data_IF_697323297146
#
_entry.id   IF_697323297146
#
_cell.length_a   1.000
_cell.length_b   1.000
_cell.length_c   1.000
_cell.angle_alpha   90.00
_cell.angle_beta   90.00
_cell.angle_gamma   90.00
#
_symmetry.space_group_name_H-M   'P 1'
#
loop_
_entity.id
_entity.type
_entity.pdbx_description
1 polymer ?
#
# COMPACT_ATOMS: atom_id res chain seq x y z
N UNK A 1 -22.23 -2.04 7.10
CA UNK A 1 -21.61 -3.02 7.62
C UNK A 1 -19.85 -2.60 7.69
N UNK A 2 -19.32 -1.78 7.19
CA UNK A 2 -17.72 -1.26 6.66
C UNK A 2 -17.12 -0.59 7.60
N UNK A 3 -17.89 0.34 8.11
CA UNK A 3 -17.38 1.43 9.44
C UNK A 3 -16.94 1.06 10.54
N UNK A 4 -17.45 -0.01 10.67
CA UNK A 4 -16.36 -0.96 11.98
C UNK A 4 -15.87 -1.53 11.91
N UNK A 5 -15.10 -2.12 11.18
CA UNK A 5 -14.10 -2.99 10.36
C UNK A 5 -12.44 -1.94 10.45
N UNK A 6 -12.73 -0.41 9.90
CA UNK A 6 -12.03 0.10 10.07
C UNK A 6 -11.68 1.15 11.17
N UNK A 7 -12.46 1.15 11.64
CA UNK A 7 -12.21 1.81 13.56
C UNK A 7 -11.43 1.21 14.28
N UNK A 8 -11.78 -0.56 14.39
CA UNK A 8 -10.90 -1.41 15.02
C UNK A 8 -9.27 -1.51 14.36
N UNK A 9 -9.30 -1.06 13.36
CA UNK A 9 -8.16 -0.75 12.52
C UNK A 9 -7.19 0.09 12.97
N UNK A 10 -8.03 1.00 13.35
CA UNK A 10 -7.21 2.10 13.54
C UNK A 10 -6.69 2.27 14.65
N UNK A 11 -7.57 1.54 15.97
CA UNK A 11 -6.73 1.26 17.34
C UNK A 11 -6.01 0.46 17.16
N UNK A 12 -5.85 -0.50 16.46
CA UNK A 12 -4.68 -1.38 16.24
C UNK A 12 -3.73 -1.23 16.11
N UNK A 13 -3.85 -0.26 14.88
CA UNK A 13 -2.30 0.74 14.69
C UNK A 13 -1.52 1.61 15.70
N UNK A 14 -2.66 2.13 16.49
CA UNK A 14 -2.07 3.46 17.53
C UNK A 14 -1.42 2.92 18.45
N UNK A 15 -1.89 1.11 18.75
CA UNK A 15 -0.69 0.91 19.90
C UNK A 15 0.62 0.71 19.39
N UNK A 16 1.51 1.15 18.57
CA UNK A 16 2.31 2.03 18.80
C UNK A 16 3.34 0.70 19.06
N UNK A 17 4.22 -0.36 18.76
CA UNK A 17 5.10 -1.31 19.17
C UNK A 17 6.50 -0.11 18.90
N UNK A 18 6.71 0.68 19.52
CA UNK A 18 8.04 1.41 19.74
C UNK A 18 8.59 -0.13 20.54
N UNK A 19 9.78 -0.44 20.31
CA UNK A 19 10.60 -1.49 21.15
C UNK A 19 10.28 -0.88 22.52
N UNK A 20 10.41 -1.93 23.80
CA UNK A 20 9.68 -0.66 25.09
C UNK A 20 11.23 -0.24 25.50
N UNK A 21 11.40 0.63 25.82
CA UNK A 21 12.54 0.96 26.64
C UNK A 21 13.57 0.47 27.02
N UNK A 22 13.01 -0.38 27.94
CA UNK A 22 13.45 -1.80 29.02
C UNK A 22 14.42 -2.68 27.57
N UNK A 23 13.69 -3.51 26.14
CA UNK A 23 14.82 -3.65 25.42
C UNK A 23 16.22 -3.26 24.59
N UNK A 24 15.63 -1.79 24.68
CA UNK A 24 16.75 -1.37 24.34
C UNK A 24 17.94 -1.01 25.17
N UNK A 25 17.37 -0.86 26.33
CA UNK A 25 18.40 -1.03 27.36
C UNK A 25 19.46 -2.46 27.70
N UNK A 26 18.54 -3.67 27.09
CA UNK A 26 18.74 -5.02 27.50
C UNK A 26 19.88 -5.39 26.23
N UNK A 27 18.98 -4.69 24.94
CA UNK A 27 20.12 -4.48 23.65
C UNK A 27 21.42 -3.98 24.13
N UNK A 28 21.33 -2.86 24.52
CA UNK A 28 22.76 -2.17 24.28
C UNK A 28 23.69 -2.80 25.92
N UNK A 29 22.61 -3.29 26.79
CA UNK A 29 23.91 -3.96 27.34
C UNK A 29 24.65 -4.95 27.39
N UNK A 30 24.00 -6.04 26.49
CA UNK A 30 24.17 -7.17 25.74
C UNK A 30 24.92 -7.03 24.97
N UNK A 31 24.80 -5.82 24.00
CA UNK A 31 26.39 -5.61 23.34
C UNK A 31 27.43 -4.76 23.92
N UNK A 32 26.96 -4.22 24.96
CA UNK A 32 28.53 -3.99 25.93
C UNK A 32 29.47 -5.03 26.53
N UNK A 33 28.30 -5.85 26.84
CA UNK A 33 28.94 -7.56 27.35
C UNK A 33 29.57 -8.57 26.72
N UNK A 34 29.04 -8.20 25.06
CA UNK A 34 29.53 -8.91 24.04
C UNK A 34 31.38 -8.08 23.47
N UNK A 35 30.80 -6.48 23.71
CA UNK A 35 32.62 -6.32 23.71
C UNK A 35 33.47 -6.77 24.12
N UNK A 36 33.06 -6.57 25.65
CA UNK A 36 34.18 -6.76 26.34
C UNK A 36 34.55 -8.05 26.35
N UNK A 37 33.38 -9.48 26.24
CA UNK A 37 34.04 -10.38 25.74
C UNK A 37 34.71 -11.25 24.39
N UNK A 38 34.78 -10.22 23.30
CA UNK A 38 35.28 -9.99 22.20
C UNK A 38 36.43 -9.89 22.37
N UNK A 39 36.91 -8.63 23.19
CA UNK A 39 37.70 -8.43 23.31
C UNK A 39 39.13 -9.13 24.02
N UNK A 40 38.42 -9.94 25.27
CA UNK A 40 39.15 -11.18 25.99
C UNK A 40 39.45 -12.13 25.39
N UNK A 41 38.05 -12.28 24.58
CA UNK A 41 38.80 -13.53 23.39
C UNK A 41 39.97 -13.22 22.07
N UNK A 42 39.72 -11.81 21.55
CA UNK A 42 40.80 -11.92 20.65
C UNK A 42 42.09 -11.69 21.32
N UNK A 43 42.43 -11.51 22.97
CA UNK A 43 43.73 -11.22 23.90
C UNK A 43 43.96 -12.95 23.63
N UNK A 44 42.97 -13.51 23.83
CA UNK A 44 43.59 -15.31 24.05
C UNK A 44 44.60 -16.03 22.65
N UNK A 45 43.20 -15.93 21.57
CA UNK A 45 43.53 -16.27 20.61
C UNK A 45 44.73 -15.66 19.59
N UNK A 46 44.94 -14.23 20.35
CA UNK A 46 45.76 -13.90 18.98
C UNK A 46 46.64 -12.54 20.18
N UNK A 47 47.65 -13.03 20.99
CA UNK A 47 48.11 -12.77 21.79
C UNK A 47 49.26 -11.43 21.46
N UNK A 48 49.64 -11.36 20.23
CA UNK A 48 50.90 -10.95 19.13
C UNK A 48 49.89 -9.78 19.04
N UNK A 49 48.57 -9.26 18.45
CA UNK A 49 48.42 -8.15 17.90
C UNK A 49 49.11 -6.80 18.23
N UNK A 50 49.66 -6.37 17.67
CA UNK A 50 50.14 -5.50 17.53
C UNK A 50 49.34 -3.85 18.21
N UNK A 51 49.82 -3.35 19.26
CA UNK A 51 49.58 -2.11 20.00
C UNK A 51 48.80 -1.50 19.26
N UNK A 52 49.53 -1.03 17.91
CA UNK A 52 48.87 0.37 16.49
C UNK A 52 47.67 0.00 15.82
N UNK A 53 46.71 -1.48 15.94
CA UNK A 53 46.01 -2.20 15.44
C UNK A 53 44.64 -2.17 16.26
N UNK A 54 44.75 -1.99 17.79
CA UNK A 54 43.48 -2.08 18.19
C UNK A 54 42.67 -1.26 18.26
N UNK A 55 43.03 0.20 18.19
CA UNK A 55 42.22 1.05 17.82
C UNK A 55 41.16 1.08 16.72
N UNK A 56 41.41 0.02 15.74
CA UNK A 56 40.79 -0.20 14.26
C UNK A 56 40.16 -1.33 14.76
N UNK A 57 40.34 -2.01 15.35
CA UNK A 57 39.74 -3.35 16.00
C UNK A 57 38.09 -2.85 16.53
N UNK A 58 38.69 -2.28 17.44
CA UNK A 58 37.63 -1.48 18.63
C UNK A 58 36.59 -0.58 17.59
N UNK A 59 37.07 -0.02 16.86
CA UNK A 59 36.12 0.79 15.86
C UNK A 59 34.89 0.05 15.15
N UNK A 60 35.92 -0.80 14.36
CA UNK A 60 35.24 -1.49 13.61
C UNK A 60 33.95 -2.43 14.16
N UNK A 61 34.55 -3.15 15.67
CA UNK A 61 33.66 -3.61 16.27
C UNK A 61 31.99 -2.95 17.12
N UNK A 62 32.38 -1.75 17.25
CA UNK A 62 31.54 -0.83 17.35
C UNK A 62 30.57 -0.70 16.24
N UNK A 63 31.16 0.05 14.90
CA UNK A 63 30.67 0.38 13.66
C UNK A 63 29.32 -0.87 13.44
N UNK A 64 30.37 -2.35 13.32
CA UNK A 64 29.33 -3.91 13.19
C UNK A 64 28.21 -3.77 14.53
N UNK A 65 28.53 -3.45 15.39
CA UNK A 65 27.24 -3.49 16.62
C UNK A 65 26.31 -2.50 16.85
N UNK A 66 26.82 -1.38 15.75
CA UNK A 66 25.47 -0.19 16.08
C UNK A 66 24.76 -0.49 14.94
N UNK A 67 25.37 -0.72 13.53
CA UNK A 67 24.63 -1.27 12.34
C UNK A 67 22.93 -1.96 12.65
N UNK A 68 22.89 -2.95 13.15
CA UNK A 68 21.64 -3.24 13.12
C UNK A 68 20.62 -2.79 14.31
N UNK A 69 21.46 -2.00 14.86
CA UNK A 69 20.40 -1.02 15.68
C UNK A 69 19.96 -0.22 14.89
N UNK A 70 21.06 1.15 14.17
CA UNK A 70 20.80 1.77 13.16
C UNK A 70 19.43 1.49 12.21
N UNK A 71 19.53 -0.28 12.13
CA UNK A 71 19.12 -0.10 10.98
C UNK A 71 17.46 -0.30 11.01
N UNK A 72 17.55 -0.89 12.66
CA UNK A 72 16.25 -1.12 13.37
C UNK A 72 15.35 0.47 13.61
N UNK A 73 16.35 1.30 14.13
CA UNK A 73 15.76 2.00 14.49
C UNK A 73 15.29 3.54 13.59
N UNK A 74 15.95 3.20 12.16
CA UNK A 74 15.61 4.68 11.01
C UNK A 74 14.85 3.54 9.54
N UNK A 75 15.78 2.62 9.33
CA UNK A 75 15.07 2.11 8.41
C UNK A 75 14.04 1.41 8.80
N UNK A 76 13.48 0.80 9.20
CA UNK A 76 11.66 -0.04 9.76
C UNK A 76 10.92 1.03 9.60
N UNK A 77 11.03 2.52 10.34
CA UNK A 77 10.15 3.19 10.38
C UNK A 77 10.01 4.13 9.20
N UNK A 78 10.13 4.14 8.40
CA UNK A 78 10.50 4.77 7.04
C UNK A 78 9.77 3.73 6.21
N UNK A 79 10.52 2.39 5.93
CA UNK A 79 9.69 1.74 5.14
C UNK A 79 7.91 1.54 6.04
N UNK A 80 7.40 1.04 6.65
CA UNK A 80 6.19 1.51 6.94
C UNK A 80 5.71 2.63 6.98
N UNK A 81 6.33 3.86 7.20
CA UNK A 81 5.60 4.85 6.79
C UNK A 81 5.50 5.19 4.77
N UNK A 82 6.46 4.42 4.10
CA UNK A 82 6.27 4.41 2.74
C UNK A 82 5.02 3.62 2.51
N UNK A 83 5.16 2.62 3.23
CA UNK A 83 3.85 1.48 2.81
C UNK A 83 2.41 2.09 3.19
N UNK A 84 2.22 2.42 4.15
CA UNK A 84 1.23 3.46 4.64
C UNK A 84 0.56 4.63 3.90
N UNK A 85 1.86 5.22 3.36
CA UNK A 85 1.28 6.32 2.47
C UNK A 85 1.25 5.97 1.10
N UNK A 86 1.75 4.85 0.35
CA UNK A 86 1.21 4.04 -0.75
C UNK A 86 -0.27 3.39 -0.62
N UNK A 87 -0.29 2.54 0.56
CA UNK A 87 -1.85 2.10 0.88
C UNK A 87 -3.09 3.38 0.91
N UNK A 88 -2.83 4.50 1.55
CA UNK A 88 -3.82 5.63 1.46
C UNK A 88 -3.68 5.90 -0.18
N UNK A 89 -2.75 6.25 -0.49
CA UNK A 89 -2.65 6.51 -1.90
C UNK A 89 -3.56 5.85 -3.27
N UNK A 90 -3.26 4.60 -3.01
CA UNK A 90 -4.12 3.52 -3.58
C UNK A 90 -5.85 3.06 -3.05
N UNK A 91 -6.10 3.32 -1.59
CA UNK A 91 -7.21 3.90 -1.29
C UNK A 91 -8.06 5.22 -1.92
N UNK A 92 -7.16 5.77 -2.24
CA UNK A 92 -7.73 7.30 -2.31
C UNK A 92 -7.97 7.16 -4.29
N UNK A 93 -6.89 6.54 -4.90
CA UNK A 93 -6.94 6.31 -6.66
C UNK A 93 -8.28 5.49 -6.38
N UNK A 94 -8.58 4.26 -6.19
CA UNK A 94 -9.45 3.45 -6.09
C UNK A 94 -10.71 4.63 -5.94
N UNK A 95 -11.05 5.43 -4.78
CA UNK A 95 -12.33 6.24 -4.54
C UNK A 95 -12.59 6.96 -5.79
N UNK A 96 -11.27 7.85 -5.84
CA UNK A 96 -11.29 8.72 -7.42
C UNK A 96 -11.46 8.22 -8.39
N UNK A 97 -11.80 7.17 -8.80
CA UNK A 97 -11.39 6.04 -10.56
C UNK A 97 -12.72 5.18 -10.49
N UNK A 98 -13.57 4.49 -9.47
CA UNK A 98 -14.41 3.63 -9.49
C UNK A 98 -15.80 4.65 -8.82
N UNK A 99 -16.91 4.61 -9.24
CA UNK A 99 -18.14 4.21 -9.03
C UNK A 99 -18.41 3.24 -7.83
N UNK A 100 -18.74 3.98 -6.89
CA UNK A 100 -19.31 3.29 -5.38
C UNK A 100 -20.62 2.13 -5.47
N UNK A 101 -21.42 2.83 -6.32
CA UNK A 101 -22.77 1.80 -6.33
C UNK A 101 -22.34 0.31 -7.43
N UNK A 102 -21.94 0.99 -8.36
CA UNK A 102 -21.67 -0.15 -9.83
C UNK A 102 -20.27 -0.69 -10.01
N UNK A 103 -19.03 -0.17 -9.37
CA UNK A 103 -17.97 -0.91 -8.90
C UNK A 103 -17.51 -0.73 -11.01
N UNK A 104 -17.60 0.15 -11.61
CA UNK A 104 -17.41 0.58 -12.70
C UNK A 104 -16.15 1.87 -12.55
N UNK A 105 -15.22 1.80 -13.70
CA UNK A 105 -14.96 3.78 -13.94
C UNK A 105 -16.13 4.09 -13.29
N UNK A 106 -16.01 4.87 -12.92
CA UNK A 106 -16.51 6.58 -13.08
C UNK A 106 -15.87 7.81 -14.36
N UNK A 107 -16.58 8.37 -14.42
CA UNK A 107 -16.13 9.52 -15.32
C UNK A 107 -14.79 10.10 -15.38
N UNK A 108 -13.93 10.03 -14.30
CA UNK A 108 -12.88 9.97 -14.43
C UNK A 108 -12.15 9.01 -14.41
N UNK A 109 -12.23 7.84 -13.70
CA UNK A 109 -11.39 6.78 -14.26
C UNK A 109 -11.46 6.42 -16.15
N UNK A 110 -12.68 6.19 -16.54
CA UNK A 110 -12.68 6.06 -17.79
C UNK A 110 -12.53 7.00 -18.46
N UNK A 111 -12.13 8.43 -18.41
CA UNK A 111 -11.37 9.23 -19.27
C UNK A 111 -9.93 9.06 -19.22
N UNK A 112 -9.63 8.87 -18.29
CA UNK A 112 -8.19 8.36 -17.60
C UNK A 112 -7.49 7.23 -18.53
N UNK A 113 -8.22 6.40 -18.63
CA UNK A 113 -8.15 4.64 -19.43
C UNK A 113 -8.27 5.39 -20.52
N UNK A 114 -9.30 6.14 -21.15
CA UNK A 114 -9.72 6.36 -22.89
C UNK A 114 -8.54 6.91 -23.02
N UNK A 115 -7.95 8.20 -22.86
CA UNK A 115 -6.21 8.70 -22.68
C UNK A 115 -5.79 7.57 -23.11
N UNK A 116 -5.46 6.67 -22.56
CA UNK A 116 -4.11 5.57 -22.50
C UNK A 116 -4.42 4.83 -23.83
N UNK A 117 -5.21 4.20 -24.22
CA UNK A 117 -5.70 3.79 -25.28
C UNK A 117 -5.74 4.59 -26.44
N UNK A 118 -6.03 5.83 -26.65
CA UNK A 118 -6.53 6.55 -27.40
C UNK A 118 -4.80 6.42 -28.25
N UNK A 119 -3.67 7.28 -27.32
CA UNK A 119 -2.68 6.95 -27.27
C UNK A 119 -1.73 5.81 -27.90
N UNK A 120 -2.34 4.65 -27.16
CA UNK A 120 -1.95 3.56 -27.98
C UNK A 120 -2.41 2.96 -29.30
N UNK A 121 -3.62 3.50 -29.58
CA UNK A 121 -4.09 3.35 -30.78
C UNK A 121 -3.69 4.35 -32.01
N UNK A 122 -3.38 5.31 -31.55
CA UNK A 122 -2.38 5.86 -32.81
C UNK A 122 -0.95 5.55 -32.71
N UNK A 123 -0.03 4.81 -31.94
CA UNK A 123 1.10 4.48 -31.83
C UNK A 123 0.94 2.84 -32.74
N UNK A 124 -0.16 2.03 -32.45
CA UNK A 124 -0.24 0.85 -32.96
C UNK A 124 -1.16 0.89 -34.67
N UNK A 125 -2.06 2.26 -34.69
CA UNK A 125 -2.25 1.93 -35.85
C UNK A 125 -4.06 1.45 -36.15
N UNK A 126 -3.91 0.57 -34.63
CA UNK A 126 -5.33 0.35 -34.50
C UNK A 126 -6.56 0.98 -34.19
N UNK A 127 -7.60 0.75 -34.53
CA UNK A 127 -9.05 1.45 -34.62
C UNK A 127 -9.19 1.01 -33.09
N UNK A 128 -10.11 2.03 -32.59
CA UNK A 128 -10.80 1.86 -31.30
C UNK A 128 -12.40 2.07 -31.40
N UNK A 129 -13.55 1.38 -30.97
CA UNK A 129 -14.71 1.94 -30.63
C UNK A 129 -15.00 2.48 -29.74
N UNK A 130 -16.33 3.54 -29.27
CA UNK A 130 -16.33 3.87 -28.03
C UNK A 130 -18.35 3.48 -28.65
N UNK A 131 -18.72 3.03 -27.35
CA UNK A 131 -20.08 3.11 -27.11
C UNK A 131 -20.74 3.51 -25.92
N UNK A 132 -21.75 4.51 -25.58
CA UNK A 132 -22.28 4.98 -25.19
C UNK A 132 -23.55 4.58 -25.00
N UNK A 133 -24.04 4.06 -24.04
CA UNK A 133 -25.78 3.58 -23.53
C UNK A 133 -25.95 4.09 -22.06
N UNK A 134 -27.72 3.87 -22.34
CA UNK A 134 -28.03 4.72 -21.14
C UNK A 134 -29.53 3.28 -20.54
N UNK A 135 -29.71 3.30 -19.18
CA UNK A 135 -30.60 2.58 -19.09
C UNK A 135 -31.86 2.92 -18.89
N UNK A 136 -32.75 2.96 -20.00
CA UNK A 136 -34.08 3.17 -20.47
C UNK A 136 -35.33 2.56 -18.90
N UNK A 137 -35.72 3.43 -18.68
CA UNK A 137 -37.12 3.51 -17.66
C UNK A 137 -36.74 3.36 -16.26
N UNK A 138 -35.11 4.10 -15.39
CA UNK A 138 -35.00 3.82 -14.29
C UNK A 138 -35.64 4.77 -13.47
N UNK A 139 -36.28 5.59 -13.94
CA UNK A 139 -37.09 6.70 -13.54
C UNK A 139 -38.22 5.79 -12.64
N UNK A 140 -39.52 5.34 -13.79
CA UNK A 140 -40.34 4.75 -13.16
C UNK A 140 -40.05 2.84 -11.96
N UNK A 141 -38.71 2.59 -12.22
CA UNK A 141 -38.22 1.31 -11.56
C UNK A 141 -38.20 2.53 -9.75
N UNK A 142 -37.16 3.68 -10.24
CA UNK A 142 -37.06 3.92 -8.38
C UNK A 142 -38.43 4.30 -7.90
N UNK A 143 -39.46 4.72 -8.39
CA UNK A 143 -41.03 5.29 -8.52
C UNK A 143 -42.13 4.21 -8.08
N UNK A 144 -41.40 3.26 -8.67
CA UNK A 144 -42.50 1.95 -8.56
C UNK A 144 -41.83 1.02 -7.38
N UNK A 145 -40.78 0.96 -7.15
CA UNK A 145 -40.35 -0.14 -6.16
C UNK A 145 -39.20 0.38 -4.99
N UNK A 146 -38.97 2.02 -5.14
CA UNK A 146 -38.12 2.58 -4.37
C UNK A 146 -36.58 2.73 -5.11
N UNK A 147 -35.68 3.36 -4.49
CA UNK A 147 -34.69 3.62 -5.14
C UNK A 147 -33.71 2.85 -4.74
N UNK A 148 -33.64 1.86 -3.66
CA UNK A 148 -32.74 0.56 -3.29
C UNK A 148 -32.88 -0.35 -4.42
N UNK A 149 -33.83 -0.56 -4.88
CA UNK A 149 -34.60 -1.82 -6.10
C UNK A 149 -33.83 -1.13 -7.39
N UNK A 150 -34.17 0.51 -7.54
CA UNK A 150 -33.11 0.84 -8.86
C UNK A 150 -31.65 0.91 -8.71
N UNK A 151 -30.94 1.17 -7.56
CA UNK A 151 -29.91 0.74 -7.13
C UNK A 151 -29.20 -0.96 -7.65
N UNK A 152 -30.08 -1.60 -7.25
CA UNK A 152 -29.74 -3.26 -7.63
C UNK A 152 -29.96 -3.22 -9.25
N UNK A 153 -31.05 -2.65 -9.62
CA UNK A 153 -30.84 -2.52 -11.50
C UNK A 153 -29.42 -2.15 -12.03
N UNK A 154 -28.94 -1.13 -11.28
CA UNK A 154 -27.69 -0.66 -12.14
C UNK A 154 -26.81 -1.50 -11.81
N UNK A 155 -26.77 -2.06 -10.48
CA UNK A 155 -25.40 -2.87 -10.30
C UNK A 155 -25.75 -4.27 -11.14
N UNK A 156 -26.82 -4.92 -11.49
CA UNK A 156 -26.97 -6.06 -12.05
C UNK A 156 -26.89 -5.63 -13.57
N UNK A 157 -26.94 -4.24 -14.40
CA UNK A 157 -26.59 -3.75 -15.51
C UNK A 157 -25.23 -3.51 -15.29
N UNK A 158 -24.32 -3.12 -14.42
CA UNK A 158 -22.96 -3.47 -14.57
C UNK A 158 -22.12 -4.29 -14.86
N UNK A 159 -22.78 -5.66 -13.87
CA UNK A 159 -22.30 -6.76 -13.67
C UNK A 159 -22.68 -7.49 -14.85
N UNK A 160 -23.76 -6.92 -15.70
CA UNK A 160 -24.17 -7.73 -17.02
C UNK A 160 -22.77 -7.42 -17.99
N UNK A 161 -22.56 -6.15 -18.14
CA UNK A 161 -21.28 -5.38 -18.67
C UNK A 161 -20.10 -6.07 -18.49
N UNK A 162 -19.57 -6.13 -17.18
CA UNK A 162 -18.15 -7.00 -16.87
C UNK A 162 -18.22 -7.79 -17.70
N UNK A 163 -19.68 -8.99 -17.39
CA UNK A 163 -19.10 -10.12 -17.96
C UNK A 163 -19.16 -10.42 -19.25
N UNK A 164 -20.08 -9.52 -19.89
CA UNK A 164 -19.82 -9.35 -21.88
C UNK A 164 -18.75 -9.10 -22.24
N UNK A 165 -17.83 -7.71 -21.92
CA UNK A 165 -16.97 -7.29 -22.50
C UNK A 165 -15.76 -7.76 -21.57
N UNK A 166 -14.55 -7.85 -22.47
CA UNK A 166 -13.57 -8.30 -21.76
C UNK A 166 -12.37 -7.46 -21.03
N UNK A 167 -11.31 -8.34 -19.86
CA UNK A 167 -10.98 -7.46 -19.18
C UNK A 167 -9.89 -6.51 -19.81
N UNK A 168 -9.32 -6.59 -21.13
CA UNK A 168 -9.08 -5.27 -22.00
C UNK A 168 -9.71 -4.11 -21.55
N UNK A 169 -11.10 -4.49 -21.72
CA UNK A 169 -11.77 -3.27 -22.50
C UNK A 169 -12.01 -2.03 -21.24
N UNK A 170 -12.42 -1.03 -21.39
CA UNK A 170 -13.12 -0.44 -20.55
C UNK A 170 -14.29 0.33 -20.60
N UNK A 171 -14.80 -0.15 -19.29
CA UNK A 171 -16.79 0.45 -19.04
C UNK A 171 -16.24 0.91 -17.53
N UNK A 172 -17.37 2.40 -18.16
CA UNK A 172 -17.41 3.51 -17.15
C UNK A 172 -18.39 3.91 -17.17
N UNK A 173 -19.42 4.31 -15.78
CA UNK A 173 -20.63 5.22 -15.18
C UNK A 173 -20.00 6.73 -15.61
N UNK A 174 -20.52 7.13 -17.08
CA UNK A 174 -20.11 8.46 -16.88
C UNK A 174 -21.43 9.19 -16.53
N UNK A 175 -22.37 9.17 -16.15
CA UNK A 175 -23.60 9.95 -16.31
C UNK A 175 -24.26 9.82 -14.55
N UNK A 176 -25.23 9.92 -14.11
CA UNK A 176 -26.10 10.12 -12.90
C UNK A 176 -27.42 9.21 -13.01
N UNK A 177 -27.83 8.73 -13.86
CA UNK A 177 -29.06 8.13 -13.81
C UNK A 177 -29.35 6.93 -13.03
#
# INVERSE_FOLDING_TARGET
MLGGKLNKRKQNYSKKRGLPLKLVFIISISILIGDAFIEELLFLFFPTIPDKYVPFIDALLLITLLLPVLYFYLYRPIITQLEETKRAEEVLRTLALFDELTGLYNRRGFMSLSDQFLRLSNRTKRGLILVFADVDNMKQINDTFGHAEGDRALICTARVLQNTFRGSDVIGRVGGG
#
